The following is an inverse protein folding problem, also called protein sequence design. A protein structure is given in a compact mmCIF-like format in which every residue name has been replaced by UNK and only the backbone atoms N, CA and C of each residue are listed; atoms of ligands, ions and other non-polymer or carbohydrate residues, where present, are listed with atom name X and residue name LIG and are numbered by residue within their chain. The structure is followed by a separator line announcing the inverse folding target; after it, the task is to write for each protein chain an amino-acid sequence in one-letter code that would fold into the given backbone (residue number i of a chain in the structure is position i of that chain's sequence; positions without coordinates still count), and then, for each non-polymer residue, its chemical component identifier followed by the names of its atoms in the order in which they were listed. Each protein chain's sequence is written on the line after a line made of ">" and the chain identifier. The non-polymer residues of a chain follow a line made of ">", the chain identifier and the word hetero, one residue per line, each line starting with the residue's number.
data_IF_749340426449
#
_entry.id   IF_749340426449
#
_cell.length_a   1.000
_cell.length_b   1.000
_cell.length_c   1.000
_cell.angle_alpha   90.00
_cell.angle_beta   90.00
_cell.angle_gamma   90.00
#
_symmetry.space_group_name_H-M   'P 1'
#
loop_
_entity.id
_entity.type
_entity.pdbx_description
1 polymer ?
#
# COMPACT_ATOMS: atom_id res chain seq x y z
N UNK A 1 3.52 -19.59 -8.02
CA UNK A 1 4.76 -20.96 -8.10
C UNK A 1 5.90 -20.34 -7.51
N UNK A 2 6.90 -19.40 -7.79
CA UNK A 2 8.06 -18.69 -7.08
C UNK A 2 8.18 -19.49 -6.00
N UNK A 3 7.20 -19.55 -4.73
CA UNK A 3 7.05 -20.14 -3.24
C UNK A 3 7.78 -21.64 -3.51
N UNK A 4 7.17 -22.27 -4.35
CA UNK A 4 7.09 -23.69 -4.79
C UNK A 4 8.66 -24.31 -5.63
N UNK A 5 9.48 -22.57 -6.29
CA UNK A 5 10.44 -22.80 -7.54
C UNK A 5 11.51 -22.69 -6.37
N UNK A 6 11.49 -21.63 -5.31
CA UNK A 6 12.34 -21.34 -3.58
C UNK A 6 12.56 -22.20 -2.84
N UNK A 7 11.66 -23.05 -3.33
CA UNK A 7 11.69 -24.84 -2.24
C UNK A 7 12.48 -25.89 -2.73
N UNK A 8 14.01 -25.62 -1.83
CA UNK A 8 14.81 -26.39 -1.89
C UNK A 8 14.77 -27.96 -1.58
N UNK A 9 14.11 -28.14 -0.64
CA UNK A 9 13.84 -29.34 0.14
C UNK A 9 12.23 -29.88 0.01
N UNK A 10 12.31 -30.98 -0.41
CA UNK A 10 10.61 -31.41 0.33
C UNK A 10 9.94 -31.53 1.18
N UNK A 11 10.52 -31.47 2.27
CA UNK A 11 10.10 -30.86 3.85
C UNK A 11 9.60 -29.76 3.41
N UNK A 12 10.33 -28.49 2.94
CA UNK A 12 9.71 -27.21 2.62
C UNK A 12 8.54 -27.20 1.94
N UNK A 13 8.56 -27.87 0.60
CA UNK A 13 7.61 -28.42 -0.31
C UNK A 13 6.18 -28.41 0.32
N UNK A 14 6.63 -29.65 1.15
CA UNK A 14 5.33 -29.71 1.94
C UNK A 14 4.70 -29.39 3.16
N UNK A 15 6.01 -28.33 3.35
CA UNK A 15 5.24 -27.04 4.97
C UNK A 15 4.52 -26.12 4.31
N UNK A 16 4.86 -25.82 2.71
CA UNK A 16 4.25 -24.98 1.91
C UNK A 16 2.82 -25.82 1.87
N UNK A 17 2.64 -26.24 1.16
CA UNK A 17 1.32 -27.38 0.86
C UNK A 17 0.29 -27.51 2.73
N UNK A 18 1.00 -27.62 3.39
CA UNK A 18 0.33 -28.18 4.25
C UNK A 18 0.54 -26.67 5.75
N UNK A 19 1.25 -25.92 5.62
CA UNK A 19 1.16 -24.81 6.63
C UNK A 19 1.16 -23.45 5.66
N UNK A 20 0.95 -23.42 4.82
CA UNK A 20 0.74 -22.01 3.80
C UNK A 20 -0.01 -21.95 2.28
N UNK A 21 -0.41 -20.94 1.69
CA UNK A 21 -0.45 -20.05 2.27
C UNK A 21 -1.72 -19.61 3.16
N UNK A 22 -1.78 -19.06 4.32
CA UNK A 22 -3.66 -18.69 4.93
C UNK A 22 -4.48 -17.67 3.97
N UNK A 23 -5.60 -17.86 3.87
CA UNK A 23 -6.20 -16.56 3.48
C UNK A 23 -7.71 -16.51 4.28
N UNK A 24 -8.36 -15.54 4.34
CA UNK A 24 -8.98 -15.59 4.72
C UNK A 24 -10.10 -14.40 3.71
N UNK A 25 -11.31 -14.95 3.33
CA UNK A 25 -11.94 -14.40 2.52
C UNK A 25 -13.57 -13.91 3.10
N UNK A 26 -14.04 -13.35 3.42
CA UNK A 26 -15.51 -12.83 3.94
C UNK A 26 -16.61 -13.35 2.52
N UNK A 27 -16.63 -13.08 1.69
CA UNK A 27 -17.70 -13.20 0.40
C UNK A 27 -17.53 -14.65 -0.11
N UNK A 28 -18.52 -15.95 -0.05
CA UNK A 28 -18.71 -16.67 -0.69
C UNK A 28 -18.31 -17.33 -1.87
N UNK A 29 -18.27 -16.05 -2.55
CA UNK A 29 -18.23 -16.23 -4.45
C UNK A 29 -16.33 -16.25 -4.39
N UNK A 30 -15.84 -15.01 -3.55
CA UNK A 30 -14.87 -14.89 -3.38
C UNK A 30 -14.17 -16.02 -2.84
N UNK A 31 -14.31 -16.78 -2.08
CA UNK A 31 -14.03 -17.77 -1.35
C UNK A 31 -13.28 -18.99 -2.14
N UNK A 32 -14.66 -19.36 -2.76
CA UNK A 32 -14.82 -20.38 -3.59
C UNK A 32 -13.72 -20.53 -4.79
N UNK A 33 -13.77 -19.20 -5.57
CA UNK A 33 -13.01 -18.62 -6.62
C UNK A 33 -11.05 -18.61 -6.47
N UNK A 34 -10.98 -18.26 -4.68
CA UNK A 34 -9.47 -18.20 -3.95
C UNK A 34 -9.33 -19.55 -3.88
N UNK A 35 -10.03 -20.78 -3.46
CA UNK A 35 -9.69 -22.10 -2.90
C UNK A 35 -9.61 -22.39 -4.73
N UNK A 36 -9.63 -22.51 -5.55
CA UNK A 36 -9.97 -22.64 -7.23
C UNK A 36 -9.15 -22.52 -7.56
N UNK A 37 -8.36 -21.30 -7.47
CA UNK A 37 -6.99 -21.01 -7.59
C UNK A 37 -5.70 -21.17 -7.22
N UNK A 38 -5.93 -21.57 -5.62
CA UNK A 38 -5.08 -22.43 -4.99
C UNK A 38 -4.52 -24.14 -5.28
N UNK A 39 -5.95 -24.71 -5.52
CA UNK A 39 -5.80 -26.06 -5.56
C UNK A 39 -5.45 -26.08 -7.57
N UNK A 40 -5.74 -25.27 -8.20
CA UNK A 40 -4.83 -25.01 -9.47
C UNK A 40 -3.61 -25.18 -9.75
N UNK A 41 -3.13 -24.23 -8.61
CA UNK A 41 -1.58 -24.13 -8.63
C UNK A 41 -0.35 -24.86 -7.75
N UNK A 42 -1.35 -25.86 -7.04
CA UNK A 42 -1.04 -26.62 -6.44
C UNK A 42 -0.50 -26.89 -4.98
N UNK A 43 -0.95 -25.79 -4.25
CA UNK A 43 -0.98 -24.71 -3.04
C UNK A 43 -2.05 -25.43 -2.18
N UNK A 44 -2.71 -26.09 -2.77
CA UNK A 44 -3.83 -27.08 -1.63
C UNK A 44 -5.23 -25.74 -0.97
N UNK A 45 -5.78 -26.36 -0.28
CA UNK A 45 -7.15 -25.75 -0.02
C UNK A 45 -7.09 -25.45 1.87
N UNK A 46 -6.09 -26.36 2.67
CA UNK A 46 -6.38 -26.61 3.48
C UNK A 46 -6.30 -25.71 4.36
N UNK A 47 -6.03 -24.17 4.09
CA UNK A 47 -5.58 -22.47 4.82
C UNK A 47 -6.39 -21.91 4.72
N UNK A 48 -7.53 -22.29 4.26
CA UNK A 48 -8.60 -20.91 3.50
C UNK A 48 -9.92 -20.80 4.86
N UNK A 49 -10.17 -19.50 5.04
CA UNK A 49 -11.31 -19.41 5.77
C UNK A 49 -12.33 -18.50 5.36
N UNK A 50 -13.51 -19.07 5.43
CA UNK A 50 -14.62 -18.23 5.16
C UNK A 50 -15.47 -17.44 6.15
N UNK A 51 -15.39 -16.47 6.15
CA UNK A 51 -15.77 -15.26 7.19
C UNK A 51 -15.04 -14.05 7.36
N UNK A 52 -15.40 -13.21 7.98
CA UNK A 52 -14.67 -11.88 8.35
C UNK A 52 -13.23 -11.98 8.94
N UNK A 53 -12.61 -11.46 8.40
CA UNK A 53 -11.05 -11.49 9.33
C UNK A 53 -11.66 -10.98 10.80
N UNK A 54 -12.38 -10.15 10.84
CA UNK A 54 -12.47 -9.37 12.71
C UNK A 54 -13.66 -10.39 13.34
N UNK A 55 -13.62 -11.71 12.88
CA UNK A 55 -14.31 -12.93 13.52
C UNK A 55 -13.50 -13.71 14.50
N UNK A 56 -13.81 -13.35 16.01
CA UNK A 56 -13.10 -14.44 16.74
C UNK A 56 -12.13 -15.58 16.82
N UNK A 57 -13.01 -16.45 16.05
CA UNK A 57 -12.35 -17.31 16.11
C UNK A 57 -11.77 -17.84 14.44
N UNK A 58 -11.84 -17.19 13.73
CA UNK A 58 -10.94 -16.61 12.64
C UNK A 58 -9.56 -16.39 13.26
N UNK A 59 -9.91 -15.29 13.57
CA UNK A 59 -8.72 -14.28 14.35
C UNK A 59 -7.60 -15.69 15.52
N UNK A 60 -8.59 -16.02 15.77
CA UNK A 60 -7.64 -17.19 17.07
C UNK A 60 -7.08 -18.04 16.08
N UNK A 61 -7.52 -18.83 14.65
CA UNK A 61 -6.86 -19.27 14.11
C UNK A 61 -5.65 -18.88 14.14
N UNK A 62 -5.89 -18.06 12.74
CA UNK A 62 -4.56 -17.07 11.87
C UNK A 62 -3.66 -16.95 13.22
N UNK A 63 -3.65 -16.50 14.58
CA UNK A 63 -2.78 -16.19 15.57
C UNK A 63 -1.85 -17.70 15.89
N UNK A 64 -2.64 -18.31 15.78
CA UNK A 64 -2.56 -20.16 16.26
C UNK A 64 -1.07 -20.06 15.34
N UNK A 65 -0.85 -19.80 14.12
CA UNK A 65 -0.24 -20.03 12.67
C UNK A 65 1.06 -19.52 12.52
N UNK A 66 1.21 -18.39 13.95
CA UNK A 66 2.24 -17.77 13.65
C UNK A 66 2.84 -17.01 12.73
N UNK A 67 2.28 -16.55 11.08
CA UNK A 67 2.21 -16.01 10.23
C UNK A 67 3.56 -14.99 10.59
N UNK A 68 4.44 -15.36 9.67
CA UNK A 68 5.63 -14.11 9.61
C UNK A 68 5.60 -13.15 8.48
N UNK A 69 4.47 -13.17 7.84
CA UNK A 69 4.22 -12.38 6.52
C UNK A 69 2.88 -12.41 7.03
N UNK A 70 2.51 -10.81 6.71
CA UNK A 70 0.96 -10.39 5.85
C UNK A 70 0.91 -9.64 4.87
N UNK A 71 -0.01 -9.88 4.21
CA UNK A 71 -0.26 -9.06 3.00
C UNK A 71 -1.82 -8.90 2.77
N UNK A 72 -2.16 -7.63 2.54
CA UNK A 72 -3.61 -7.44 2.53
C UNK A 72 -3.66 -6.20 1.60
N UNK A 73 -4.90 -6.67 0.71
CA UNK A 73 -5.27 -5.12 0.22
C UNK A 73 -6.80 -5.12 0.60
N UNK A 74 -7.11 -4.53 1.55
CA UNK A 74 -8.40 -4.52 2.37
C UNK A 74 -9.41 -3.37 1.35
N UNK A 75 -11.15 -3.98 1.36
CA UNK A 75 -11.69 -3.13 1.00
C UNK A 75 -11.78 -1.88 0.93
N UNK A 76 -11.32 -1.11 -0.14
CA UNK A 76 -11.62 0.65 0.12
C UNK A 76 -12.57 1.04 0.44
N UNK A 77 -12.33 2.29 1.36
CA UNK A 77 -13.80 3.66 1.39
C UNK A 77 -15.04 2.74 1.69
N UNK A 78 -15.39 1.92 2.95
CA UNK A 78 -16.34 1.48 3.50
C UNK A 78 -16.87 2.75 4.42
N UNK A 79 -18.33 2.61 4.23
CA UNK A 79 -18.50 3.84 5.20
C UNK A 79 -18.75 3.99 6.74
N UNK A 80 -17.83 3.06 7.14
CA UNK A 80 -18.14 2.32 8.14
C UNK A 80 -16.73 2.83 8.86
N UNK A 81 -16.24 3.27 10.47
CA UNK A 81 -15.12 4.18 10.74
C UNK A 81 -14.32 2.67 11.13
N UNK A 82 -14.90 1.36 11.49
CA UNK A 82 -14.69 0.55 12.06
C UNK A 82 -14.42 -0.56 10.94
N UNK A 83 -14.42 -0.20 9.77
CA UNK A 83 -14.36 -1.16 8.45
C UNK A 83 -13.33 -0.32 7.94
N UNK A 84 -12.57 1.05 8.50
CA UNK A 84 -11.20 1.56 7.58
C UNK A 84 -10.53 1.15 7.38
N UNK A 85 -9.47 1.01 6.18
CA UNK A 85 -8.81 0.02 5.88
C UNK A 85 -7.27 -0.05 6.59
N UNK A 86 -6.72 1.20 7.52
CA UNK A 86 -6.22 1.07 8.63
C UNK A 86 -6.24 0.21 10.28
N UNK A 87 -7.77 -0.20 10.08
CA UNK A 87 -8.70 -1.19 11.12
C UNK A 87 -7.92 -2.72 10.67
N UNK A 88 -8.05 -2.99 9.58
CA UNK A 88 -7.50 -4.18 8.85
C UNK A 88 -6.22 -4.15 8.84
N UNK A 89 -5.36 -2.95 8.38
CA UNK A 89 -3.23 -3.12 9.08
C UNK A 89 -3.61 -3.57 10.47
N UNK A 90 -3.82 -2.80 10.87
CA UNK A 90 -4.20 -3.05 12.40
C UNK A 90 -4.29 -4.37 12.51
N UNK A 91 -5.17 -4.44 12.30
CA UNK A 91 -5.80 -6.30 12.84
C UNK A 91 -4.84 -7.23 12.30
N UNK A 92 -4.48 -7.21 10.81
CA UNK A 92 -3.37 -7.90 10.26
C UNK A 92 -2.34 -8.34 10.99
N UNK A 93 -1.63 -7.04 11.60
CA UNK A 93 -0.30 -7.10 12.09
C UNK A 93 -0.45 -7.40 13.93
N UNK A 94 -1.73 -7.10 14.31
CA UNK A 94 -1.88 -8.04 15.53
C UNK A 94 -2.02 -9.63 15.43
N UNK A 95 -2.67 -10.34 14.13
CA UNK A 95 -2.31 -11.36 14.12
C UNK A 95 -1.06 -12.44 13.80
N UNK A 96 0.05 -10.98 13.41
CA UNK A 96 1.35 -11.77 12.58
C UNK A 96 2.51 -12.11 14.15
N UNK A 97 3.16 -12.92 13.97
CA UNK A 97 4.25 -13.07 15.49
C UNK A 97 5.10 -11.99 15.34
N UNK A 98 5.63 -11.64 16.58
CA UNK A 98 6.69 -10.95 16.80
C UNK A 98 7.83 -10.80 16.03
N UNK A 99 8.22 -9.06 15.59
CA UNK A 99 8.75 -9.16 14.17
C UNK A 99 8.68 -10.13 12.78
N UNK A 100 7.07 -10.06 12.73
CA UNK A 100 6.89 -10.79 11.62
C UNK A 100 6.59 -9.15 10.46
N UNK A 101 6.47 -9.14 9.17
CA UNK A 101 6.49 -8.13 8.25
C UNK A 101 5.00 -8.32 7.64
N UNK A 102 4.42 -6.81 8.06
CA UNK A 102 3.05 -6.95 7.03
C UNK A 102 2.88 -5.81 5.95
N UNK A 103 2.74 -6.19 5.11
CA UNK A 103 2.38 -5.48 3.96
C UNK A 103 1.36 -5.02 3.39
N UNK A 104 0.43 -3.61 3.28
CA UNK A 104 -0.68 -3.32 2.77
C UNK A 104 -0.44 -2.11 1.66
N UNK A 105 -1.48 -2.70 0.53
CA UNK A 105 -1.89 -1.65 -0.23
C UNK A 105 -3.02 -0.87 0.31
N UNK A 106 -3.24 0.12 0.38
CA UNK A 106 -4.26 1.07 0.66
C UNK A 106 -4.57 2.15 0.56
N UNK A 107 -5.28 3.23 0.37
CA UNK A 107 -5.67 4.55 -0.62
C UNK A 107 -4.40 5.58 0.16
N UNK A 108 -3.97 6.14 -0.37
CA UNK A 108 -2.96 7.54 -0.29
C UNK A 108 -3.30 8.41 0.71
N UNK A 109 -4.72 8.47 1.08
CA UNK A 109 -5.62 9.08 2.48
C UNK A 109 -5.40 7.97 3.54
N UNK A 110 -4.90 7.01 3.83
CA UNK A 110 -4.51 6.25 4.69
C UNK A 110 -2.99 6.49 5.77
N UNK A 111 -1.75 7.27 4.48
CA UNK A 111 -0.86 7.81 4.98
C UNK A 111 -0.69 9.23 5.34
N UNK A 112 -1.60 9.81 4.78
CA UNK A 112 -1.49 11.24 4.77
C UNK A 112 -2.43 11.91 5.62
N UNK A 113 -3.88 11.79 6.04
CA UNK A 113 -4.90 12.04 6.75
C UNK A 113 -4.66 11.46 8.11
N UNK A 114 -5.20 12.48 9.15
CA UNK A 114 -5.22 12.29 10.61
C UNK A 114 -6.13 10.81 10.57
N UNK A 115 -5.93 9.91 11.67
CA UNK A 115 -6.59 8.90 11.49
C UNK A 115 -6.45 8.21 13.19
N UNK A 116 -7.11 7.65 14.02
CA UNK A 116 -7.29 7.02 15.23
C UNK A 116 -5.85 6.14 14.82
N UNK A 117 -5.95 5.08 14.42
CA UNK A 117 -5.63 3.46 13.71
C UNK A 117 -3.91 4.01 14.00
N UNK A 118 -3.37 5.04 12.87
CA UNK A 118 -2.14 5.63 13.51
C UNK A 118 -1.60 5.78 14.09
N UNK A 119 -2.05 6.17 15.43
CA UNK A 119 -1.88 5.81 16.50
C UNK A 119 -1.69 4.70 17.25
N UNK A 120 -2.56 3.72 17.29
CA UNK A 120 -2.76 2.41 17.60
C UNK A 120 -1.39 1.83 17.08
N UNK A 121 -1.60 1.94 15.88
CA UNK A 121 -0.50 1.02 15.27
C UNK A 121 0.80 1.73 15.98
N UNK A 122 1.59 2.55 15.70
CA UNK A 122 2.68 2.99 15.88
C UNK A 122 2.82 2.60 17.47
N UNK A 123 2.03 2.29 18.37
CA UNK A 123 1.78 2.25 19.72
C UNK A 123 2.44 0.73 20.15
N UNK A 124 1.93 -0.05 18.95
CA UNK A 124 2.35 -1.68 19.02
C UNK A 124 3.18 -2.28 17.94
N UNK A 125 3.16 -1.53 16.69
CA UNK A 125 4.07 -2.03 15.82
C UNK A 125 5.04 -0.22 14.94
N UNK A 126 5.91 -1.05 13.70
CA UNK A 126 6.47 -0.31 13.36
C UNK A 126 6.74 -0.01 12.18
N UNK A 127 6.35 1.54 11.44
CA UNK A 127 6.24 1.90 10.21
C UNK A 127 7.60 1.55 10.23
N UNK A 128 7.77 0.74 8.92
CA UNK A 128 9.44 0.76 7.94
C UNK A 128 9.17 1.44 6.42
N UNK A 129 8.20 1.29 6.14
CA UNK A 129 8.38 2.13 5.01
C UNK A 129 7.11 2.72 4.37
N UNK A 130 6.59 4.10 3.77
CA UNK A 130 5.59 4.09 2.42
C UNK A 130 6.02 3.73 1.27
N UNK A 131 5.62 3.42 0.25
CA UNK A 131 5.40 3.87 -0.82
C UNK A 131 4.49 4.39 -2.23
N UNK A 132 4.57 5.64 -2.28
CA UNK A 132 3.59 6.32 -3.22
C UNK A 132 3.35 5.42 -4.83
N UNK A 133 2.31 5.22 -5.12
CA UNK A 133 2.25 4.25 -6.28
C UNK A 133 1.67 5.09 -7.57
N UNK A 134 1.70 4.89 -8.39
CA UNK A 134 1.35 5.67 -9.85
C UNK A 134 -0.45 5.81 -9.61
N UNK A 135 -1.07 6.72 -10.03
CA UNK A 135 -2.11 7.55 -9.94
C UNK A 135 -2.68 6.68 -10.19
N UNK A 136 -3.09 6.11 -11.88
CA UNK A 136 -3.60 5.24 -12.10
C UNK A 136 -3.44 3.74 -12.37
N UNK A 137 -2.98 3.81 -11.34
CA UNK A 137 -2.73 2.05 -11.08
C UNK A 137 -3.85 1.16 -11.05
N UNK A 138 -4.98 1.48 -10.63
CA UNK A 138 -6.33 0.74 -10.03
C UNK A 138 -7.35 1.48 -11.36
N UNK A 139 -6.69 2.53 -12.24
CA UNK A 139 -7.86 2.70 -13.10
C UNK A 139 -8.84 1.47 -13.23
N UNK A 140 -10.13 1.93 -13.68
CA UNK A 140 -10.76 3.54 -13.80
C UNK A 140 -10.93 3.78 -12.71
N UNK A 141 -10.73 3.18 -11.35
CA UNK A 141 -11.12 3.14 -10.03
C UNK A 141 -10.28 4.66 -9.44
N UNK A 142 -10.91 5.58 -9.15
CA UNK A 142 -9.97 6.70 -8.97
C UNK A 142 -9.20 6.86 -7.38
N UNK A 143 -9.28 5.93 -6.87
CA UNK A 143 -8.10 6.10 -6.05
C UNK A 143 -6.41 5.70 -5.90
N UNK A 144 -5.95 6.99 -5.32
CA UNK A 144 -3.94 7.16 -5.40
C UNK A 144 -3.96 5.60 -4.40
N UNK A 145 -2.97 4.72 -4.97
CA UNK A 145 -2.49 3.43 -3.48
C UNK A 145 -1.14 4.08 -3.03
N UNK A 146 -1.03 3.48 -2.12
CA UNK A 146 0.27 3.37 -1.49
C UNK A 146 0.52 1.57 -1.20
N UNK A 147 1.60 1.78 -1.09
CA UNK A 147 2.33 0.23 -0.48
C UNK A 147 2.50 0.53 1.15
N UNK A 148 1.91 0.40 2.30
CA UNK A 148 2.56 0.47 3.81
C UNK A 148 3.56 -0.70 4.09
N UNK A 149 4.84 -0.58 5.08
CA UNK A 149 5.32 -1.90 5.26
C UNK A 149 5.83 -1.85 6.87
N UNK A 150 5.49 -2.51 7.73
CA UNK A 150 5.46 -2.96 8.70
C UNK A 150 6.18 -3.50 9.55
N UNK A 151 7.15 -3.62 10.52
CA UNK A 151 7.07 -4.65 11.59
C UNK A 151 6.18 -5.11 12.56
N UNK A 152 5.86 -6.14 12.61
CA UNK A 152 4.74 -6.17 13.67
C UNK A 152 5.15 -6.49 15.02
N UNK A 153 4.29 -6.27 16.16
CA UNK A 153 4.48 -6.04 17.69
C UNK A 153 5.19 -5.53 18.10
N UNK A 154 6.66 -4.69 17.52
CA UNK A 154 7.43 -3.58 17.91
C UNK A 154 6.88 -1.97 18.16
N UNK A 155 6.68 -1.61 18.97
CA UNK A 155 6.39 -0.22 18.89
C UNK A 155 7.08 0.73 18.52
N UNK A 156 6.87 1.77 17.75
CA UNK A 156 7.68 2.61 16.74
C UNK A 156 9.01 3.54 17.47
N UNK A 157 8.22 3.66 18.81
CA UNK A 157 9.15 4.26 19.63
C UNK A 157 10.17 3.41 20.49
N UNK A 158 9.99 2.12 20.51
CA UNK A 158 11.31 1.42 20.88
C UNK A 158 12.16 0.81 19.41
N UNK A 159 11.92 0.84 18.42
CA UNK A 159 12.33 0.98 17.30
C UNK A 159 13.37 2.17 16.96
N UNK A 160 12.81 3.42 16.78
CA UNK A 160 13.55 4.51 17.39
C UNK A 160 14.19 4.68 15.55
N UNK A 161 13.50 3.75 14.82
CA UNK A 161 14.05 4.13 13.06
C UNK A 161 13.48 5.40 12.94
N UNK A 162 14.55 5.68 11.78
CA UNK A 162 13.63 6.46 10.16
C UNK A 162 12.71 5.76 9.55
N UNK A 163 11.53 5.85 9.20
CA UNK A 163 10.61 5.35 8.35
C UNK A 163 11.09 5.71 6.80
N UNK A 164 11.10 4.89 5.56
CA UNK A 164 11.30 5.49 4.59
C UNK A 164 10.57 5.46 3.73
N UNK A 165 10.40 6.12 2.53
CA UNK A 165 9.83 6.81 2.19
C UNK A 165 9.80 6.85 0.15
N UNK A 166 9.31 6.09 -0.27
CA UNK A 166 9.58 5.88 -2.01
C UNK A 166 8.29 6.83 -2.81
N UNK A 167 9.14 7.49 -3.82
CA UNK A 167 8.06 7.66 -4.54
C UNK A 167 8.03 6.88 -6.04
N UNK A 168 7.10 6.16 -6.04
CA UNK A 168 7.38 5.12 -6.91
C UNK A 168 6.17 5.51 -8.12
N UNK A 169 6.17 6.75 -8.99
CA UNK A 169 5.13 7.05 -9.54
C UNK A 169 5.17 6.56 -10.73
N UNK A 170 6.45 6.26 -11.19
CA UNK A 170 6.61 6.41 -12.63
C UNK A 170 7.28 4.72 -12.73
N UNK A 171 6.58 3.73 -13.15
CA UNK A 171 6.51 2.54 -13.54
C UNK A 171 6.97 1.97 -14.58
N UNK A 172 6.76 2.82 -15.70
CA UNK A 172 7.35 2.58 -16.97
C UNK A 172 5.97 2.17 -17.90
N UNK A 173 4.93 1.92 -17.13
CA UNK A 173 3.21 1.73 -17.63
C UNK A 173 2.61 2.67 -18.65
N UNK A 174 2.20 2.27 -19.66
CA UNK A 174 1.67 3.20 -20.65
C UNK A 174 -0.26 2.58 -20.65
N UNK A 175 -1.07 3.55 -20.22
CA UNK A 175 -2.45 3.15 -20.53
C UNK A 175 -3.02 2.93 -21.91
N UNK A 176 -3.53 1.74 -22.49
CA UNK A 176 -4.12 1.60 -23.92
C UNK A 176 -5.66 1.84 -23.64
N UNK A 177 -6.49 1.75 -24.23
CA UNK A 177 -8.22 1.63 -24.40
C UNK A 177 -8.68 0.71 -24.06
N UNK A 178 -7.48 -0.59 -24.54
CA UNK A 178 -8.58 -2.11 -24.46
C UNK A 178 -7.55 -3.06 -23.71
N UNK A 179 -6.52 -2.70 -23.72
CA UNK A 179 -5.55 -3.18 -22.47
C UNK A 179 -5.19 -3.29 -21.68
N UNK A 180 -5.74 -2.16 -20.88
CA UNK A 180 -5.07 -1.60 -19.86
C UNK A 180 -3.64 -0.81 -19.84
N UNK A 181 -3.00 -1.32 -18.34
CA UNK A 181 -1.44 -0.55 -18.67
C UNK A 181 -0.93 -1.89 -18.93
N UNK A 182 0.29 -1.38 -19.76
CA UNK A 182 1.00 -1.84 -21.11
C UNK A 182 2.50 -1.84 -20.40
N UNK A 183 3.71 -2.60 -20.16
CA UNK A 183 4.85 -2.22 -20.03
C UNK A 183 5.45 -2.32 -21.58
N UNK A 184 5.20 -1.32 -22.53
CA UNK A 184 5.74 -1.43 -23.67
C UNK A 184 7.17 -0.79 -24.21
N UNK A 185 7.51 -0.76 -23.75
CA UNK A 185 9.22 -0.56 -23.38
C UNK A 185 9.95 -1.80 -23.00
N UNK A 186 9.61 -2.57 -22.19
CA UNK A 186 10.01 -3.94 -21.41
C UNK A 186 10.67 -3.22 -20.43
N UNK A 187 10.65 -2.06 -20.02
CA UNK A 187 11.33 -1.18 -18.49
C UNK A 187 11.25 -1.67 -17.50
N UNK A 188 9.79 -2.09 -17.02
CA UNK A 188 9.29 -3.20 -15.84
C UNK A 188 10.66 -3.43 -14.79
N UNK A 189 10.93 -4.71 -15.57
CA UNK A 189 12.14 -5.55 -14.51
C UNK A 189 12.83 -4.92 -13.95
N UNK A 190 13.83 -3.56 -14.61
CA UNK A 190 14.49 -2.56 -14.60
C UNK A 190 14.05 -2.04 -13.11
N UNK A 191 12.71 -1.31 -13.48
CA UNK A 191 12.21 0.04 -12.57
C UNK A 191 12.16 -0.73 -11.16
N UNK A 192 11.06 -1.85 -11.26
CA UNK A 192 10.82 -2.79 -9.97
C UNK A 192 12.17 -3.10 -9.53
N UNK A 193 12.90 -3.92 -10.11
CA UNK A 193 14.31 -4.34 -9.38
C UNK A 193 14.90 -3.06 -8.75
N UNK A 194 15.20 -1.53 -9.43
CA UNK A 194 16.09 -0.46 -8.68
C UNK A 194 15.07 -0.35 -7.35
N UNK A 195 13.70 -0.15 -7.89
CA UNK A 195 13.02 0.10 -6.68
C UNK A 195 13.00 -0.73 -5.35
N UNK A 196 12.98 -1.73 -5.68
CA UNK A 196 13.12 -3.20 -4.32
C UNK A 196 14.54 -3.02 -3.90
N UNK A 197 15.68 -3.05 -4.70
CA UNK A 197 16.48 -2.31 -3.72
C UNK A 197 16.98 -1.24 -3.41
N UNK A 198 16.69 -0.15 -3.89
CA UNK A 198 16.71 1.35 -2.93
C UNK A 198 16.05 0.91 -1.96
N UNK A 199 14.86 0.50 -1.39
CA UNK A 199 14.00 0.06 -0.34
C UNK A 199 14.93 -0.79 0.70
N UNK A 200 15.31 -2.06 0.02
CA UNK A 200 16.09 -2.86 0.71
C UNK A 200 17.70 -2.52 1.42
N UNK A 201 18.24 -1.08 0.46
CA UNK A 201 19.42 -0.69 1.25
C UNK A 201 18.75 0.50 2.06
N UNK A 202 17.44 1.05 1.96
CA UNK A 202 16.86 2.33 2.56
C UNK A 202 17.95 3.73 2.13
N UNK A 203 18.11 3.73 1.02
CA UNK A 203 18.70 4.63 0.36
C UNK A 203 18.43 5.95 -0.01
N UNK A 204 18.69 7.22 0.40
CA UNK A 204 17.60 7.96 0.40
C UNK A 204 18.53 9.31 -0.89
N UNK A 205 17.74 9.31 -1.50
CA UNK A 205 17.78 9.65 -3.30
C UNK A 205 16.89 10.93 -3.34
N UNK A 206 17.51 12.02 -3.72
CA UNK A 206 16.36 12.82 -4.28
C UNK A 206 15.47 12.60 -5.40
N UNK A 207 14.50 13.19 -5.24
CA UNK A 207 13.23 12.87 -5.57
C UNK A 207 12.94 11.55 -6.33
N UNK A 208 13.44 10.63 -6.00
CA UNK A 208 13.00 9.02 -5.56
C UNK A 208 12.81 8.95 -3.99
N UNK A 209 13.56 9.22 -3.56
CA UNK A 209 13.31 8.52 -1.60
C UNK A 209 13.65 9.53 -0.13
N UNK A 210 12.91 9.46 0.28
CA UNK A 210 13.16 9.99 1.81
C UNK A 210 13.35 9.05 3.07
N UNK A 211 14.31 9.35 4.13
CA UNK A 211 14.00 9.04 5.61
C UNK A 211 13.91 9.74 6.31
N UNK A 212 12.74 9.81 7.26
CA UNK A 212 12.13 10.75 8.20
C UNK A 212 11.80 9.86 9.31
N UNK A 213 12.01 10.65 10.51
CA UNK A 213 11.36 10.25 11.96
C UNK A 213 9.86 10.93 11.70
N UNK A 214 9.20 9.73 12.01
CA UNK A 214 7.89 10.15 11.98
C UNK A 214 6.64 9.27 13.23
N UNK A 215 5.35 10.85 13.47
CA UNK A 215 4.72 9.90 14.66
C UNK A 215 3.09 9.60 13.85
N UNK A 216 1.96 9.93 14.60
CA UNK A 216 1.12 9.38 13.92
C UNK A 216 0.13 10.78 13.13
N UNK A 217 0.61 11.37 14.21
CA UNK A 217 0.08 12.83 13.34
C UNK A 217 0.86 13.58 11.88
N UNK A 218 1.96 13.14 11.19
CA UNK A 218 2.82 13.51 10.43
C UNK A 218 2.24 12.89 9.28
N UNK A 219 2.30 13.23 7.75
CA UNK A 219 1.95 12.62 6.73
C UNK A 219 3.17 11.40 6.52
N UNK A 220 2.57 10.40 5.46
CA UNK A 220 3.37 8.61 6.09
C UNK A 220 3.82 8.96 4.38
N UNK A 221 4.22 9.67 3.48
CA UNK A 221 4.32 9.80 1.90
C UNK A 221 6.01 10.89 2.15
N UNK A 222 6.25 9.83 0.95
CA UNK A 222 7.82 10.98 0.08
C UNK A 222 7.32 12.65 -0.04
N UNK A 223 6.42 12.65 -0.58
CA UNK A 223 5.74 13.79 -1.08
C UNK A 223 6.17 15.20 -0.18
N UNK A 224 5.59 14.77 0.66
CA UNK A 224 5.88 15.91 2.03
C UNK A 224 6.90 16.28 2.56
N UNK A 225 8.10 15.60 2.32
CA UNK A 225 9.79 15.27 2.73
C UNK A 225 10.55 15.48 1.94
N UNK A 226 10.04 15.35 0.60
CA UNK A 226 11.52 15.47 -0.54
C UNK A 226 11.45 16.59 -0.98
N UNK A 227 12.60 16.78 -1.17
CA UNK A 227 13.14 18.44 -1.72
C UNK A 227 12.75 18.00 -3.25
N UNK A 228 11.21 18.53 -3.82
CA UNK A 228 11.49 18.87 -5.06
C UNK A 228 12.36 19.84 -5.89
N UNK A 229 12.87 19.33 -6.67
CA UNK A 229 13.81 19.85 -7.88
C UNK A 229 12.84 20.98 -8.60
N UNK A 230 13.06 22.01 -8.04
CA UNK A 230 12.28 22.88 -9.17
C UNK A 230 12.81 23.08 -10.23
N UNK A 231 14.27 22.90 -10.64
CA UNK A 231 15.19 23.29 -11.98
C UNK A 231 14.14 22.62 -13.18
N UNK A 232 13.26 21.69 -13.14
CA UNK A 232 12.68 20.79 -14.25
C UNK A 232 11.02 21.97 -14.09
N UNK A 233 10.75 22.26 -13.06
CA UNK A 233 9.94 23.32 -13.67
C UNK A 233 9.58 23.73 -14.83
N UNK A 234 8.95 23.78 -15.66
CA UNK A 234 8.66 24.89 -16.54
C UNK A 234 7.70 25.59 -16.34
N UNK A 235 7.56 27.09 -16.53
CA UNK A 235 6.46 28.15 -16.40
C UNK A 235 5.12 27.46 -17.40
N UNK A 236 5.32 26.92 -17.92
CA UNK A 236 3.97 26.29 -19.02
C UNK A 236 3.30 24.73 -18.15
N UNK A 237 3.89 24.40 -17.48
CA UNK A 237 3.58 23.43 -16.61
C UNK A 237 2.50 23.94 -15.48
N UNK A 238 3.21 25.13 -14.63
CA UNK A 238 2.14 25.69 -13.68
C UNK A 238 0.77 26.29 -14.83
N UNK A 239 1.32 26.99 -15.94
CA UNK A 239 0.05 27.50 -16.65
C UNK A 239 -1.12 26.56 -16.91
N UNK A 240 -0.22 25.08 -17.39
CA UNK A 240 -1.19 23.79 -17.85
C UNK A 240 -2.27 23.69 -16.83
N UNK A 241 -1.50 23.40 -15.72
CA UNK A 241 -3.02 23.43 -14.10
C UNK A 241 -3.20 24.14 -13.50
N UNK A 242 -3.21 25.55 -13.88
CA UNK A 242 -4.14 26.73 -13.19
C UNK A 242 -5.44 26.49 -14.40
N UNK A 243 -4.85 26.23 -15.56
CA UNK A 243 -5.75 26.05 -17.06
C UNK A 243 -6.73 25.26 -16.66
N UNK A 244 -6.11 24.00 -16.22
CA UNK A 244 -7.22 22.71 -15.70
C UNK A 244 -7.99 22.98 -14.93
N UNK A 245 -7.30 23.77 -13.92
CA UNK A 245 -8.45 24.32 -12.40
C UNK A 245 -9.97 24.88 -12.47
N UNK A 246 -9.01 26.04 -13.56
CA UNK A 246 -10.21 27.19 -14.18
C UNK A 246 -11.30 26.51 -15.07
N UNK A 247 -10.64 25.37 -15.85
CA UNK A 247 -11.58 25.09 -16.92
C UNK A 247 -12.41 24.33 -15.78
N UNK A 248 -12.53 23.19 -14.85
CA UNK A 248 -13.27 22.63 -13.71
C UNK A 248 -13.76 23.36 -13.34
N UNK A 249 -13.68 25.06 -12.61
CA UNK A 249 -13.89 25.90 -11.74
C UNK A 249 -15.41 25.72 -12.95
N UNK A 250 -15.29 26.31 -14.07
CA UNK A 250 -16.11 26.90 -15.06
C UNK A 250 -17.00 26.07 -14.83
N UNK A 251 -16.50 24.56 -15.19
CA UNK A 251 -17.48 23.85 -15.46
C UNK A 251 -18.77 22.76 -14.26
N UNK A 252 -18.25 23.68 -13.61
CA UNK A 252 -18.56 22.99 -12.10
C UNK A 252 -19.25 24.19 -11.30
N UNK A 253 -19.54 25.14 -12.14
CA UNK A 253 -20.20 25.96 -11.86
C UNK A 253 -19.75 26.84 -10.44
N UNK A 254 -18.75 26.74 -9.98
CA UNK A 254 -18.33 27.69 -8.54
C UNK A 254 -17.51 28.69 -9.66
N UNK A 255 -18.35 29.57 -9.48
CA UNK A 255 -18.01 31.32 -10.20
C UNK A 255 -16.17 30.90 -9.31
N UNK A 256 -15.47 32.08 -10.40
CA UNK A 256 -14.32 32.68 -9.89
C UNK A 256 -14.71 33.53 -9.63
N UNK A 257 -14.65 33.87 -7.80
CA UNK A 257 -14.65 35.00 -7.64
C UNK A 257 -13.34 36.23 -7.71
N UNK A 258 -13.13 36.65 -8.20
CA UNK A 258 -12.33 37.91 -8.45
C UNK A 258 -12.41 38.72 -7.39
N UNK A 259 -11.28 39.02 -6.09
CA UNK A 259 -11.44 39.93 -5.25
C UNK A 259 -11.07 41.13 -5.50
N UNK A 260 -11.88 42.32 -6.08
CA UNK A 260 -11.44 43.62 -6.59
C UNK A 260 -10.54 44.20 -5.59
N UNK A 261 -9.50 44.17 -5.64
CA UNK A 261 -8.83 44.87 -4.59
C UNK A 261 -9.34 46.33 -4.48
N UNK A 262 -9.81 46.73 -3.32
CA UNK A 262 -9.99 48.17 -2.79
C UNK A 262 -9.24 48.98 -2.83
N UNK A 263 -8.51 49.87 -3.46
CA UNK A 263 -8.11 51.02 -3.70
C UNK A 263 -8.82 52.06 -3.07
N UNK A 264 -8.25 52.30 -1.81
CA UNK A 264 -8.41 53.41 -1.17
C UNK A 264 -7.55 53.71 -0.01
#
# INVERSE_FOLDING_TARGET
>A
HQMMKSAVTDKQREKIKTEGPIGVEQLPNMFALAASNMILRGDGKANLHQGSCFDEAITKAIKNDKCDVGLINPPYSQGDENLHELVFVKHMLDCLKKGGVGIAIVPMNCAIAPHKSKAEILKNHTLEAVMSLPDELFAPVGTIPCIMVFTAKTPHSISNKKSWFGYWKKDGFIRTKHRGRIDADGSWPKIRDRWVETFRNREVIPGESVARKVNANDEWCAEAYMETDYSSIAREDFERELKKYVAFKILSGEGVVADEDEAS
#
